data_IF_507277464453
#
_entry.id   IF_507277464453
#
_cell.length_a   1.000
_cell.length_b   1.000
_cell.length_c   1.000
_cell.angle_alpha   90.00
_cell.angle_beta   90.00
_cell.angle_gamma   90.00
#
_symmetry.space_group_name_H-M   'P 1'
#
loop_
_entity.id
_entity.type
_entity.pdbx_description
1 polymer ?
#
# COMPACT_ATOMS: atom_id res chain seq x y z
N UNK A 1 9.10 26.18 -6.72
CA UNK A 1 7.95 25.45 -6.61
C UNK A 1 7.16 25.09 -5.25
N UNK A 2 6.25 24.98 -5.12
CA UNK A 2 5.73 25.60 -3.51
C UNK A 2 5.79 23.73 -3.04
N UNK A 3 6.39 23.55 -2.40
CA UNK A 3 6.25 22.28 -1.32
C UNK A 3 5.05 21.97 -0.68
N UNK A 4 4.72 22.83 -0.26
CA UNK A 4 3.31 22.98 0.95
C UNK A 4 2.29 23.30 -0.09
N UNK A 5 1.01 22.40 -0.82
CA UNK A 5 0.26 22.89 -2.01
C UNK A 5 -1.09 23.65 -1.11
N UNK A 6 -1.39 23.48 0.34
CA UNK A 6 -2.65 23.98 1.20
C UNK A 6 -3.06 25.44 0.68
N UNK A 7 -2.10 26.29 0.29
CA UNK A 7 -2.66 27.68 0.35
C UNK A 7 -3.12 27.22 -1.48
N UNK A 8 -2.67 27.44 -2.53
CA UNK A 8 -3.05 27.18 -3.73
C UNK A 8 -4.53 26.19 -3.59
N UNK A 9 -4.17 25.20 -3.55
CA UNK A 9 -5.55 23.77 -3.06
C UNK A 9 -6.68 25.04 -2.60
N UNK A 10 -6.36 25.70 -1.40
CA UNK A 10 -7.53 26.45 -0.71
C UNK A 10 -8.12 27.15 -1.56
N UNK A 11 -7.06 28.25 -2.19
CA UNK A 11 -7.02 29.27 -3.15
C UNK A 11 -8.06 28.55 -4.24
N UNK A 12 -7.85 27.85 -4.69
CA UNK A 12 -8.86 27.24 -6.18
C UNK A 12 -10.17 26.01 -5.62
N UNK A 13 -10.16 25.81 -4.30
CA UNK A 13 -11.23 25.21 -4.27
C UNK A 13 -12.13 26.33 -3.68
N UNK A 14 -11.90 27.18 -3.27
CA UNK A 14 -12.25 28.54 -2.61
C UNK A 14 -12.96 29.59 -3.60
N UNK A 15 -12.53 29.32 -4.91
CA UNK A 15 -13.33 29.94 -6.02
C UNK A 15 -14.80 29.32 -6.69
N UNK A 16 -14.76 28.17 -6.12
CA UNK A 16 -16.14 27.19 -6.73
C UNK A 16 -16.61 27.09 -6.03
N UNK A 17 -18.49 27.38 -5.87
CA UNK A 17 -19.42 27.42 -4.98
C UNK A 17 -19.99 26.15 -4.27
N UNK A 18 -18.90 25.21 -4.65
CA UNK A 18 -18.96 23.59 -3.51
C UNK A 18 -18.24 22.50 -4.37
N UNK A 19 -17.72 21.97 -3.67
CA UNK A 19 -16.73 20.74 -4.17
C UNK A 19 -16.90 19.14 -3.45
N UNK A 20 -16.66 18.09 -3.98
CA UNK A 20 -16.43 17.35 -3.64
C UNK A 20 -15.56 16.25 -3.60
N UNK A 21 -14.66 15.85 -2.65
CA UNK A 21 -13.28 15.61 -2.83
C UNK A 21 -13.09 14.38 -2.35
N UNK A 22 -12.55 12.88 -2.99
CA UNK A 22 -12.98 11.48 -2.39
C UNK A 22 -11.84 10.86 -3.43
N UNK A 23 -11.38 9.63 -2.03
CA UNK A 23 -10.72 8.76 -2.48
C UNK A 23 -10.67 7.53 -1.32
N UNK A 24 -10.77 5.98 -1.53
CA UNK A 24 -10.64 5.22 -1.19
C UNK A 24 -9.51 5.43 -0.01
N UNK A 25 -8.85 6.32 -0.07
CA UNK A 25 -7.35 6.39 1.20
C UNK A 25 -7.18 7.79 1.21
N UNK A 26 -8.21 8.56 1.70
CA UNK A 26 -7.99 10.04 2.04
C UNK A 26 -7.45 10.07 2.86
N UNK A 27 -7.53 9.17 3.97
CA UNK A 27 -7.30 9.36 5.36
C UNK A 27 -5.56 9.33 6.04
N UNK A 28 -4.75 9.41 6.81
CA UNK A 28 -5.97 10.67 8.05
C UNK A 28 -6.38 11.31 7.31
N UNK A 29 -7.59 11.77 7.90
CA UNK A 29 -8.64 12.61 7.58
C UNK A 29 -8.06 14.22 7.99
N UNK A 30 -7.55 14.50 9.20
CA UNK A 30 -6.75 15.28 9.87
C UNK A 30 -5.34 16.03 9.14
N UNK A 31 -4.42 14.74 8.21
CA UNK A 31 -3.41 15.14 7.50
C UNK A 31 -4.01 15.74 6.27
N UNK A 32 -5.23 14.75 5.45
CA UNK A 32 -5.75 15.68 4.46
C UNK A 32 -6.29 16.37 4.33
N UNK A 33 -7.08 17.11 5.26
CA UNK A 33 -7.43 18.59 5.52
C UNK A 33 -6.42 19.73 5.50
N UNK A 34 -5.18 19.42 6.51
CA UNK A 34 -4.22 20.30 7.10
C UNK A 34 -3.36 20.74 5.46
N UNK A 35 -2.77 19.41 5.03
CA UNK A 35 -2.31 19.42 3.82
C UNK A 35 -3.21 20.46 2.57
N UNK A 36 -4.29 19.53 2.35
CA UNK A 36 -5.35 20.69 1.42
C UNK A 36 -5.60 22.40 1.51
N UNK A 37 -5.96 22.39 3.10
CA UNK A 37 -5.94 23.75 3.11
C UNK A 37 -7.82 23.67 3.77
N UNK A 38 -8.46 22.59 3.70
CA UNK A 38 -9.68 22.39 3.84
C UNK A 38 -9.64 23.13 5.27
N UNK A 39 -8.80 23.52 6.26
CA UNK A 39 -8.99 23.92 7.51
C UNK A 39 -9.50 25.31 7.28
N UNK A 40 -8.19 26.09 6.38
CA UNK A 40 -8.69 27.31 6.23
C UNK A 40 -9.71 27.61 5.56
N UNK A 41 -9.86 27.00 4.57
CA UNK A 41 -11.83 27.43 3.96
C UNK A 41 -12.77 27.31 5.07
N UNK A 42 -12.57 26.11 6.13
CA UNK A 42 -13.77 25.91 7.00
C UNK A 42 -13.02 27.62 8.45
N UNK A 43 -12.12 27.67 8.25
CA UNK A 43 -11.67 29.04 8.96
C UNK A 43 -12.29 30.45 8.77
N UNK A 44 -12.84 30.31 7.34
CA UNK A 44 -13.29 31.67 6.82
C UNK A 44 -15.08 31.10 6.75
N UNK A 45 -15.70 30.64 7.14
CA UNK A 45 -16.84 30.41 7.15
C UNK A 45 -17.69 29.63 6.01
N UNK A 46 -17.12 28.49 5.27
CA UNK A 46 -17.22 27.66 4.57
C UNK A 46 -17.37 26.33 5.31
N UNK A 47 -18.84 25.85 4.50
CA UNK A 47 -18.72 24.07 5.65
C UNK A 47 -18.00 23.33 5.05
N UNK A 48 -17.25 22.81 5.79
CA UNK A 48 -16.41 21.54 5.71
C UNK A 48 -16.94 20.14 6.10
N UNK A 49 -17.50 19.41 5.65
CA UNK A 49 -17.81 18.15 6.22
C UNK A 49 -17.40 16.84 5.88
N UNK A 50 -17.42 15.89 6.28
CA UNK A 50 -16.52 14.74 6.45
C UNK A 50 -17.25 13.56 6.33
N UNK A 51 -17.36 12.85 5.19
CA UNK A 51 -18.37 11.55 5.22
C UNK A 51 -16.98 10.36 4.83
N UNK A 52 -17.42 9.14 5.73
CA UNK A 52 -16.46 7.75 5.85
C UNK A 52 -17.39 7.08 4.92
N UNK A 53 -16.99 5.90 4.59
CA UNK A 53 -18.02 4.88 4.24
C UNK A 53 -17.11 3.31 4.61
N UNK A 54 -17.63 2.62 4.98
CA UNK A 54 -17.55 1.16 5.58
C UNK A 54 -17.36 0.48 4.49
N UNK A 55 -16.88 -0.62 4.33
CA UNK A 55 -16.77 -1.49 3.45
C UNK A 55 -18.17 -2.26 3.26
N UNK A 56 -18.98 -2.76 2.79
CA UNK A 56 -19.91 -3.57 3.39
C UNK A 56 -20.11 -4.74 2.58
N UNK A 57 -18.79 -5.24 2.13
CA UNK A 57 -18.64 -6.49 1.63
C UNK A 57 -18.49 -7.37 2.82
N UNK A 58 -18.85 -8.55 2.60
CA UNK A 58 -18.84 -9.93 3.68
C UNK A 58 -17.28 -9.75 4.15
N UNK A 59 -17.26 -10.13 5.43
CA UNK A 59 -16.04 -10.26 6.26
C UNK A 59 -15.21 -11.39 5.91
N UNK A 60 -16.10 -12.32 5.65
CA UNK A 60 -16.00 -14.18 5.31
C UNK A 60 -14.79 -14.41 4.01
N UNK A 61 -15.09 -12.55 3.23
CA UNK A 61 -14.52 -13.09 1.72
C UNK A 61 -13.18 -12.39 1.90
N UNK A 62 -12.54 -12.21 2.98
CA UNK A 62 -11.09 -11.34 2.73
C UNK A 62 -10.32 -11.74 4.04
N UNK A 63 -9.12 -12.34 3.83
CA UNK A 63 -8.62 -12.25 5.13
C UNK A 63 -7.14 -11.35 4.59
N UNK A 64 -6.96 -10.69 6.16
CA UNK A 64 -5.95 -9.67 5.87
C UNK A 64 -4.89 -9.86 7.05
N UNK A 65 -3.35 -9.70 6.82
CA UNK A 65 -2.72 -10.16 7.75
C UNK A 65 -1.29 -8.90 7.52
N UNK A 66 -1.48 -8.57 8.71
CA UNK A 66 -0.22 -7.80 8.61
C UNK A 66 1.31 -8.66 9.54
N UNK A 67 2.12 -9.00 8.41
CA UNK A 67 2.84 -10.10 8.89
C UNK A 67 4.26 -9.23 9.27
N UNK A 68 4.59 -10.09 10.78
CA UNK A 68 5.85 -9.34 11.45
C UNK A 68 6.83 -10.27 11.15
N UNK A 69 7.50 -9.45 9.77
CA UNK A 69 8.62 -10.03 8.87
C UNK A 69 9.60 -8.67 9.22
N UNK A 70 10.95 -9.08 9.44
CA UNK A 70 11.65 -7.98 9.42
C UNK A 70 11.58 -7.08 8.96
N UNK A 71 11.67 -5.64 9.33
CA UNK A 71 11.68 -4.29 8.52
C UNK A 71 12.41 -4.17 7.54
N UNK A 72 11.69 -3.98 6.37
CA UNK A 72 12.10 -4.20 4.74
C UNK A 72 13.20 -2.60 4.48
N UNK A 73 14.04 -2.03 4.91
CA UNK A 73 14.58 -0.68 5.34
C UNK A 73 16.22 -1.12 4.50
N UNK A 74 16.15 -0.09 4.16
CA UNK A 74 17.84 -0.22 3.39
C UNK A 74 19.00 -0.67 3.84
N UNK A 75 18.88 -0.14 5.49
CA UNK A 75 20.13 -0.70 6.36
C UNK A 75 19.87 -2.46 6.33
N UNK A 76 18.57 -2.89 6.77
CA UNK A 76 18.36 -4.08 7.21
C UNK A 76 18.18 -5.05 5.63
N UNK A 77 17.75 -4.92 4.35
CA UNK A 77 17.90 -5.56 3.37
C UNK A 77 19.20 -5.48 2.80
N UNK A 78 20.17 -4.67 3.31
CA UNK A 78 21.65 -4.67 2.12
C UNK A 78 21.65 -4.23 1.27
N UNK A 79 22.37 -4.45 -0.07
CA UNK A 79 22.52 -4.14 -1.31
C UNK A 79 21.64 -5.32 -2.04
N UNK A 80 20.64 -4.60 -2.92
CA UNK A 80 20.32 -5.55 -3.77
C UNK A 80 20.66 -6.58 -4.41
N UNK A 81 20.16 -7.44 -4.30
CA UNK A 81 20.81 -9.36 -4.36
C UNK A 81 21.45 -9.80 -3.17
N UNK A 82 21.70 -9.55 -2.39
CA UNK A 82 22.40 -9.61 -1.07
C UNK A 82 21.62 -10.63 -0.80
N UNK A 83 21.96 -11.53 -0.44
CA UNK A 83 21.38 -12.83 0.84
C UNK A 83 21.36 -12.19 2.18
N UNK A 84 20.09 -12.32 2.76
CA UNK A 84 20.79 -12.12 4.17
C UNK A 84 19.08 -12.41 4.58
N UNK A 85 18.84 -12.37 6.33
CA UNK A 85 17.64 -12.51 6.79
C UNK A 85 16.50 -12.16 6.23
N UNK A 86 16.88 -10.81 6.08
CA UNK A 86 15.55 -9.78 6.02
C UNK A 86 14.99 -10.25 4.57
N UNK A 87 15.82 -10.40 3.70
CA UNK A 87 15.26 -10.73 2.51
C UNK A 87 14.69 -11.99 2.22
N UNK A 88 15.36 -13.28 2.52
CA UNK A 88 14.82 -14.50 3.05
C UNK A 88 13.35 -14.10 3.51
N UNK A 89 13.19 -13.63 4.71
CA UNK A 89 12.13 -13.70 5.55
C UNK A 89 10.43 -13.05 4.58
N UNK A 90 11.31 -12.02 3.86
CA UNK A 90 10.17 -11.35 2.50
C UNK A 90 9.65 -12.69 1.62
N UNK A 91 10.77 -13.20 1.18
CA UNK A 91 10.87 -14.19 -0.26
C UNK A 91 9.55 -15.17 0.03
N UNK A 92 10.15 -16.02 1.56
CA UNK A 92 9.17 -17.16 2.23
C UNK A 92 8.00 -16.65 2.62
N UNK A 93 7.32 -15.28 3.16
CA UNK A 93 6.09 -14.77 3.38
C UNK A 93 5.42 -14.78 1.95
N UNK A 94 6.45 -14.30 1.16
CA UNK A 94 5.42 -13.79 -0.29
C UNK A 94 5.11 -15.04 -1.50
N UNK A 95 6.05 -16.44 -0.92
CA UNK A 95 5.73 -17.67 -1.22
C UNK A 95 4.38 -17.98 -1.22
N UNK A 96 4.16 -17.87 0.58
CA UNK A 96 3.14 -18.67 1.30
C UNK A 96 1.59 -17.63 0.72
N UNK A 97 2.04 -16.50 0.24
CA UNK A 97 0.78 -15.43 -0.15
C UNK A 97 0.55 -16.18 -1.68
N UNK A 98 1.86 -16.57 -2.08
CA UNK A 98 1.60 -17.03 -4.04
C UNK A 98 0.85 -18.28 -3.98
N UNK A 99 0.66 -19.16 -2.67
CA UNK A 99 -0.17 -20.54 -2.61
C UNK A 99 -1.53 -20.05 -2.85
N UNK A 100 -1.93 -18.71 -3.02
CA UNK A 100 -3.56 -18.59 -2.97
C UNK A 100 -3.65 -18.89 -4.75
N UNK A 101 -4.71 -19.70 -4.95
CA UNK A 101 -5.67 -20.18 -6.14
C UNK A 101 -5.90 -19.71 -7.39
N UNK A 102 -5.36 -17.91 -7.46
CA UNK A 102 -5.39 -17.26 -8.18
C UNK A 102 -4.08 -16.35 -8.52
N UNK A 103 -4.55 -15.49 -9.74
CA UNK A 103 -3.75 -14.57 -9.93
C UNK A 103 -2.76 -13.53 -8.48
N UNK A 104 -1.61 -13.24 -7.98
CA UNK A 104 -1.17 -12.60 -7.21
C UNK A 104 -0.06 -11.40 -7.53
N UNK A 105 -0.56 -9.87 -6.90
CA UNK A 105 0.56 -9.27 -7.01
C UNK A 105 0.93 -8.71 -5.93
N UNK A 106 2.40 -8.58 -6.02
CA UNK A 106 3.50 -8.21 -5.38
C UNK A 106 3.88 -7.03 -5.21
N UNK A 107 3.51 -5.72 -4.37
CA UNK A 107 4.14 -4.52 -4.29
C UNK A 107 5.59 -4.50 -3.84
N UNK A 108 6.32 -3.67 -4.01
CA UNK A 108 7.95 -3.63 -4.07
C UNK A 108 8.28 -2.30 -3.98
N UNK A 109 9.39 -1.96 -3.05
CA UNK A 109 9.66 0.16 -2.96
C UNK A 109 9.99 0.54 -3.60
N UNK A 110 10.30 -0.48 -5.37
CA UNK A 110 11.19 0.23 -6.08
C UNK A 110 11.31 -1.22 -7.32
N UNK A 111 11.51 -0.63 -8.39
CA UNK A 111 11.63 -1.37 -9.22
C UNK A 111 13.05 -2.14 -9.47
N UNK A 112 13.94 -2.00 -8.56
CA UNK A 112 15.27 -2.84 -8.39
C UNK A 112 14.93 -3.65 -7.64
N UNK A 113 14.39 -3.77 -5.93
CA UNK A 113 13.69 -4.46 -5.33
C UNK A 113 12.51 -5.47 -5.92
N UNK A 114 11.78 -5.16 -7.09
CA UNK A 114 10.93 -5.55 -8.00
C UNK A 114 11.59 -6.63 -8.67
N UNK A 115 12.60 -6.47 -9.35
CA UNK A 115 13.34 -7.54 -10.27
C UNK A 115 13.58 -8.61 -8.99
N UNK A 116 14.44 -7.91 -8.08
CA UNK A 116 15.22 -8.75 -6.84
C UNK A 116 14.36 -9.64 -6.74
N UNK A 117 12.85 -9.32 -6.33
CA UNK A 117 11.51 -10.39 -5.59
C UNK A 117 11.68 -11.38 -6.43
N UNK A 118 11.02 -11.08 -7.83
CA UNK A 118 10.91 -11.90 -9.26
C UNK A 118 11.88 -12.74 -9.58
N UNK A 119 13.17 -12.32 -9.84
CA UNK A 119 14.24 -13.71 -9.93
C UNK A 119 13.75 -14.33 -8.56
N UNK A 120 13.94 -14.28 -7.39
CA UNK A 120 14.17 -15.00 -6.31
C UNK A 120 12.75 -16.04 -6.13
N UNK A 121 11.64 -15.26 -6.54
CA UNK A 121 10.19 -15.99 -6.60
C UNK A 121 10.29 -17.12 -7.61
N UNK A 122 11.29 -16.59 -8.83
CA UNK A 122 11.23 -17.35 -10.04
C UNK A 122 11.97 -19.09 -10.07
N UNK A 123 12.64 -18.63 -9.06
CA UNK A 123 13.69 -19.81 -8.07
C UNK A 123 12.67 -20.89 -7.36
N UNK A 124 11.74 -20.18 -7.09
CA UNK A 124 11.20 -20.80 -5.96
C UNK A 124 9.77 -21.70 -6.37
N UNK A 125 8.97 -20.94 -6.92
CA UNK A 125 7.79 -21.11 -7.28
C UNK A 125 7.71 -21.44 -8.53
N UNK A 126 6.49 -22.77 -8.85
CA UNK A 126 6.13 -23.67 -9.96
C UNK A 126 5.19 -22.77 -11.12
N UNK A 127 4.52 -21.53 -10.33
CA UNK A 127 4.25 -20.89 -11.48
C UNK A 127 4.61 -19.57 -12.18
N UNK A 128 4.27 -18.99 -13.18
CA UNK A 128 4.83 -17.93 -13.96
C UNK A 128 5.19 -16.88 -12.64
N UNK A 129 6.32 -16.50 -13.14
CA UNK A 129 6.48 -15.13 -12.17
C UNK A 129 6.64 -14.11 -13.46
N UNK A 130 5.63 -12.54 -13.31
CA UNK A 130 5.95 -11.61 -14.47
C UNK A 130 6.55 -10.21 -13.75
N UNK A 131 7.42 -9.85 -13.98
CA UNK A 131 8.18 -8.54 -13.68
C UNK A 131 7.47 -7.46 -14.44
N UNK A 132 6.87 -6.32 -14.02
CA UNK A 132 7.09 -4.82 -13.93
C UNK A 132 8.30 -4.19 -14.37
N UNK A 133 8.87 -3.90 -15.13
CA UNK A 133 9.96 -3.54 -15.84
C UNK A 133 10.01 -1.90 -15.65
N UNK A 134 9.09 -1.49 -16.30
CA UNK A 134 9.14 -0.06 -16.29
C UNK A 134 7.56 0.61 -16.71
N UNK A 135 7.68 1.73 -16.75
CA UNK A 135 6.11 2.42 -16.81
C UNK A 135 5.88 2.97 -18.21
N UNK A 136 6.40 2.71 -19.16
CA UNK A 136 5.61 2.20 -20.39
C UNK A 136 4.27 2.08 -20.68
N UNK A 137 3.33 2.68 -21.26
CA UNK A 137 1.77 2.40 -21.52
C UNK A 137 1.76 1.03 -22.51
N UNK A 138 2.63 1.12 -23.56
CA UNK A 138 2.57 -0.17 -24.25
C UNK A 138 3.35 -1.58 -23.66
N UNK A 139 4.33 -1.62 -23.26
CA UNK A 139 4.58 -2.73 -22.14
C UNK A 139 3.41 -2.88 -21.06
N UNK A 140 3.16 -2.03 -20.09
CA UNK A 140 2.41 -2.37 -19.58
C UNK A 140 0.90 -3.17 -20.09
N UNK A 141 0.65 -2.49 -21.17
CA UNK A 141 -0.94 -2.89 -21.42
C UNK A 141 -0.77 -4.52 -22.18
N UNK A 142 0.50 -4.87 -22.30
CA UNK A 142 1.28 -6.26 -22.69
C UNK A 142 0.92 -6.98 -21.77
N UNK A 143 1.94 -6.77 -20.36
CA UNK A 143 2.00 -7.46 -19.10
C UNK A 143 0.86 -7.47 -18.64
N UNK A 144 -0.39 -6.72 -18.80
CA UNK A 144 -1.47 -6.90 -18.35
C UNK A 144 -2.39 -7.40 -18.86
N UNK A 145 -2.37 -7.92 -20.02
CA UNK A 145 -2.91 -9.20 -20.75
C UNK A 145 -2.23 -10.21 -20.46
N UNK A 146 -1.15 -10.35 -20.61
CA UNK A 146 -0.39 -11.84 -19.76
C UNK A 146 -0.51 -11.96 -18.79
N UNK A 147 -0.56 -10.98 -17.60
CA UNK A 147 -1.22 -11.02 -16.56
C UNK A 147 -2.59 -12.14 -16.17
N UNK A 148 -3.29 -11.75 -16.63
CA UNK A 148 -4.85 -11.70 -16.76
C UNK A 148 -5.26 -12.81 -17.77
N UNK A 149 -4.39 -13.52 -18.76
CA UNK A 149 -4.69 -14.45 -19.43
C UNK A 149 -3.78 -16.06 -18.84
N UNK A 150 -4.90 -17.20 -18.94
CA UNK A 150 -4.06 -18.26 -18.91
C UNK A 150 -4.43 -19.10 -17.57
N UNK A 151 -3.07 -19.95 -17.13
CA UNK A 151 -2.76 -20.00 -15.79
C UNK A 151 -2.68 -18.98 -14.64
N UNK A 152 -2.71 -18.86 -13.39
CA UNK A 152 -2.56 -18.11 -12.23
C UNK A 152 -1.17 -17.80 -12.57
N UNK A 153 -0.84 -16.68 -12.02
CA UNK A 153 0.36 -15.93 -12.52
C UNK A 153 0.94 -15.07 -11.08
N UNK A 154 2.13 -14.45 -10.61
CA UNK A 154 2.50 -14.02 -9.92
C UNK A 154 3.06 -12.52 -10.71
N UNK A 155 2.13 -11.59 -10.27
CA UNK A 155 3.30 -10.14 -10.66
C UNK A 155 3.85 -9.14 -9.53
N UNK A 156 5.40 -9.30 -10.15
CA UNK A 156 6.09 -8.42 -9.01
C UNK A 156 6.10 -6.75 -9.58
N UNK A 157 5.85 -5.90 -9.21
CA UNK A 157 5.58 -4.43 -9.61
C UNK A 157 6.08 -3.28 -8.39
N UNK A 158 6.65 -2.23 -8.60
CA UNK A 158 7.20 -1.20 -7.99
C UNK A 158 5.87 -0.44 -7.92
N UNK A 159 5.79 -0.33 -5.99
CA UNK A 159 4.40 0.71 -5.76
C UNK A 159 4.36 1.93 -6.47
N UNK A 160 5.81 2.14 -6.99
CA UNK A 160 5.80 3.38 -7.81
C UNK A 160 4.92 3.37 -9.46
N UNK A 161 5.30 2.20 -9.88
CA UNK A 161 4.46 1.84 -10.83
C UNK A 161 2.90 1.93 -11.04
N UNK A 162 2.54 2.13 -12.89
CA UNK A 162 1.27 2.47 -13.04
C UNK A 162 0.47 0.82 -12.80
N UNK A 163 0.77 -0.13 -12.35
CA UNK A 163 0.54 -1.36 -12.07
C UNK A 163 -0.73 -1.29 -10.72
N UNK A 164 0.08 -0.48 -10.12
CA UNK A 164 -0.81 -0.50 -8.47
C UNK A 164 -1.51 0.55 -8.23
N UNK A 165 -1.54 1.48 -9.58
CA UNK A 165 -3.01 2.74 -9.74
C UNK A 165 -3.44 2.58 -10.96
N UNK A 166 -4.68 2.44 -11.42
CA UNK A 166 -5.28 2.74 -12.60
C UNK A 166 -5.59 1.40 -13.16
N UNK A 167 -5.21 0.20 -12.81
CA UNK A 167 -5.33 -1.61 -13.55
C UNK A 167 -6.91 -1.72 -12.97
N UNK A 168 -7.67 -1.88 -13.04
CA UNK A 168 -9.02 -2.88 -13.01
C UNK A 168 -8.92 -4.26 -12.49
N UNK A 169 -8.98 -4.17 -11.63
CA UNK A 169 -8.72 -6.03 -10.96
C UNK A 169 -9.79 -6.98 -10.72
N UNK A 170 -11.07 -6.25 -11.15
CA UNK A 170 -12.29 -6.95 -11.06
C UNK A 170 -12.80 -8.18 -11.51
N UNK A 171 -13.66 -8.65 -10.48
CA UNK A 171 -13.54 -10.24 -10.51
C UNK A 171 -12.42 -11.61 -9.86
N UNK A 172 -12.61 -12.59 -10.39
CA UNK A 172 -11.27 -13.44 -9.90
C UNK A 172 -10.24 -13.15 -10.55
N UNK A 173 -10.20 -12.12 -10.80
CA UNK A 173 -8.91 -11.22 -11.50
C UNK A 173 -7.49 -11.22 -10.74
N UNK A 174 -7.74 -11.37 -9.52
CA UNK A 174 -7.01 -11.56 -8.21
C UNK A 174 -7.10 -12.14 -6.70
N UNK A 175 -6.96 -12.95 -6.77
CA UNK A 175 -6.64 -14.42 -5.72
C UNK A 175 -5.76 -13.57 -4.54
N UNK A 176 -4.60 -12.34 -4.08
CA UNK A 176 -3.89 -12.17 -3.25
C UNK A 176 -3.34 -10.70 -3.31
N UNK A 177 -3.13 -10.40 -2.58
CA UNK A 177 -2.09 -8.66 -3.03
C UNK A 177 -0.99 -8.79 -1.42
N UNK A 178 0.25 -9.05 -1.57
CA UNK A 178 1.42 -8.72 -1.11
C UNK A 178 2.04 -7.41 -1.24
N UNK A 179 2.51 -6.54 -0.51
CA UNK A 179 2.76 -5.25 0.10
C UNK A 179 4.40 -5.41 0.89
N UNK A 180 5.43 -5.34 0.47
CA UNK A 180 6.90 -5.67 1.04
C UNK A 180 7.45 -4.14 1.45
N UNK A 181 7.19 -4.17 2.59
CA UNK A 181 8.08 -3.05 3.10
C UNK A 181 7.29 -1.89 3.30
N UNK A 182 7.85 -0.74 4.24
CA UNK A 182 6.82 0.76 3.59
C UNK A 182 7.09 1.54 2.39
N UNK A 183 6.64 1.80 1.61
CA UNK A 183 7.22 2.44 0.40
C UNK A 183 7.97 3.83 0.70
N UNK A 184 8.64 4.20 1.22
CA UNK A 184 8.88 5.94 1.45
C UNK A 184 9.95 6.00 0.61
N UNK A 185 9.54 7.61 -0.17
CA UNK A 185 10.42 7.85 -1.24
C UNK A 185 12.26 8.03 -0.75
N UNK A 186 12.97 8.18 -2.01
CA UNK A 186 14.49 8.23 -1.24
C UNK A 186 14.85 9.48 -1.04
N UNK A 187 15.01 9.57 0.63
CA UNK A 187 15.36 10.44 1.05
C UNK A 187 16.26 11.33 1.31
N UNK A 188 17.20 10.86 0.27
CA UNK A 188 18.41 11.48 0.18
C UNK A 188 18.67 12.75 -0.55
N UNK A 189 17.59 12.26 -1.84
CA UNK A 189 17.47 13.34 -3.13
C UNK A 189 17.17 15.21 -2.63
N UNK A 190 17.45 15.87 -3.35
CA UNK A 190 17.62 17.22 -2.74
C UNK A 190 15.96 17.82 -2.49
N UNK A 191 15.23 17.02 -3.66
CA UNK A 191 14.15 17.55 -3.80
C UNK A 191 12.91 16.72 -2.40
N UNK A 192 13.51 15.28 -1.86
CA UNK A 192 12.86 15.29 -0.72
C UNK A 192 12.84 15.92 0.53
N UNK A 193 14.19 16.06 0.86
CA UNK A 193 14.91 16.93 1.83
C UNK A 193 14.24 18.38 1.52
N UNK A 194 13.99 19.16 0.64
CA UNK A 194 13.49 20.29 1.02
C UNK A 194 11.80 20.22 0.97
N UNK A 195 11.20 19.41 0.38
CA UNK A 195 9.74 18.98 1.25
C UNK A 195 9.53 18.06 2.24
N UNK A 196 10.60 18.27 2.86
CA UNK A 196 10.40 17.14 4.72
C UNK A 196 10.72 18.77 5.02
N UNK A 197 11.52 19.18 4.71
CA UNK A 197 12.10 20.60 5.22
C UNK A 197 11.20 21.73 5.31
N UNK A 198 10.30 21.86 4.30
CA UNK A 198 8.75 22.97 4.32
C UNK A 198 8.07 22.52 5.41
N UNK A 199 7.30 21.02 4.95
CA UNK A 199 6.28 20.30 5.99
C UNK A 199 7.01 20.70 7.52
N UNK A 200 8.22 20.48 7.87
CA UNK A 200 8.78 20.09 9.17
C UNK A 200 8.25 21.76 9.87
N UNK A 201 8.59 22.88 8.78
CA UNK A 201 8.50 24.05 9.00
C UNK A 201 7.02 24.32 9.58
N UNK A 202 6.34 24.21 8.38
CA UNK A 202 4.67 24.41 8.46
C UNK A 202 3.85 23.40 9.65
N UNK A 203 4.26 22.23 9.49
CA UNK A 203 3.47 21.36 10.38
C UNK A 203 4.35 20.37 11.39
N UNK A 204 5.84 20.87 11.70
CA UNK A 204 6.32 20.46 12.70
C UNK A 204 5.76 20.17 14.09
N UNK A 205 6.56 20.28 15.26
CA UNK A 205 6.44 20.47 16.53
C UNK A 205 5.36 21.13 17.25
N UNK A 206 5.33 22.08 16.63
CA UNK A 206 4.23 23.04 17.13
C UNK A 206 3.34 23.44 16.30
N UNK A 207 2.97 22.26 15.31
CA UNK A 207 1.73 22.44 14.73
C UNK A 207 0.49 21.46 14.83
N UNK A 208 -0.48 21.72 14.71
CA UNK A 208 -1.75 21.68 15.43
C UNK A 208 -1.95 19.83 15.39
N UNK A 209 -1.19 19.16 14.60
CA UNK A 209 -1.20 17.75 14.48
C UNK A 209 -0.09 16.78 15.74
N UNK A 210 0.87 17.14 15.84
CA UNK A 210 2.24 16.47 16.99
C UNK A 210 2.90 15.95 15.70
N UNK A 211 2.58 15.78 13.97
CA UNK A 211 3.33 15.27 13.57
C UNK A 211 4.14 15.62 12.92
N UNK A 212 5.57 14.88 12.42
CA UNK A 212 6.86 15.65 11.81
C UNK A 212 6.32 15.42 10.75
N UNK A 213 7.28 16.26 9.49
CA UNK A 213 7.21 16.53 8.29
C UNK A 213 7.91 15.50 7.45
N UNK A 214 8.41 14.43 8.27
CA UNK A 214 8.80 13.14 7.70
C UNK A 214 7.55 12.61 7.72
N UNK A 215 6.53 12.35 8.74
CA UNK A 215 5.41 11.61 8.44
C UNK A 215 4.40 12.15 7.82
N UNK A 216 4.08 13.16 8.04
CA UNK A 216 3.10 14.21 7.04
C UNK A 216 3.77 13.81 5.38
N UNK A 217 4.58 14.28 4.93
CA UNK A 217 5.04 14.57 3.61
C UNK A 217 5.64 13.07 3.21
N UNK A 218 6.29 12.10 4.06
CA UNK A 218 6.67 10.77 3.43
C UNK A 218 5.65 9.73 3.87
N UNK A 219 5.57 9.76 5.02
CA UNK A 219 5.13 7.94 5.69
C UNK A 219 3.43 8.36 5.54
N UNK A 220 2.80 8.86 5.14
CA UNK A 220 1.27 8.82 5.37
C UNK A 220 1.12 8.47 3.48
N UNK A 221 1.65 9.53 2.40
CA UNK A 221 1.70 8.73 1.19
C UNK A 221 2.20 7.54 1.35
N UNK A 222 3.26 6.76 1.87
CA UNK A 222 3.93 5.83 1.61
C UNK A 222 2.64 4.76 1.75
N UNK A 223 2.04 4.91 3.21
CA UNK A 223 0.69 4.11 3.45
C UNK A 223 -0.12 3.98 2.91
N UNK A 224 -0.39 5.33 2.32
CA UNK A 224 -1.55 5.65 1.33
C UNK A 224 -1.26 4.42 -0.02
N UNK A 225 0.02 4.82 -0.51
CA UNK A 225 0.05 3.73 -1.85
C UNK A 225 0.28 2.44 -1.58
N UNK A 226 0.92 1.96 -0.26
CA UNK A 226 0.43 0.52 0.31
C UNK A 226 -1.17 0.02 0.30
N UNK A 227 -1.96 1.02 0.96
CA UNK A 227 -3.27 0.63 1.01
C UNK A 227 -3.91 0.16 -0.55
N UNK A 228 -3.27 1.17 -1.50
CA UNK A 228 -3.74 1.22 -2.30
C UNK A 228 -3.67 0.05 -3.15
N UNK A 229 -2.54 -0.81 -3.96
CA UNK A 229 -2.16 -1.88 -3.79
C UNK A 229 -2.59 -3.18 -3.36
N UNK A 230 -2.96 -3.12 -1.82
CA UNK A 230 -3.22 -4.25 -1.68
C UNK A 230 -5.33 -4.29 -1.37
N UNK A 231 -5.63 -3.39 -2.00
CA UNK A 231 -7.04 -2.42 -1.84
C UNK A 231 -7.50 -2.90 -3.24
N UNK A 232 -6.78 -3.31 -4.32
CA UNK A 232 -7.01 -4.08 -5.80
C UNK A 232 -7.56 -5.80 -5.23
N UNK A 233 -7.69 -6.22 -4.23
CA UNK A 233 -8.02 -7.67 -4.51
C UNK A 233 -9.48 -7.96 -3.88
N UNK A 234 -10.44 -6.72 -3.01
CA UNK A 234 -11.64 -6.94 -2.95
C UNK A 234 -12.09 -5.39 -3.66
N UNK A 235 -13.16 -5.44 -4.69
CA UNK A 235 -14.18 -4.72 -4.87
C UNK A 235 -15.32 -4.58 -5.42
N UNK A 236 -15.53 -5.37 -4.87
CA UNK A 236 -17.02 -6.07 -5.19
C UNK A 236 -17.59 -7.16 -3.71
N UNK A 237 -18.69 -7.48 -3.54
CA UNK A 237 -19.83 -8.23 -2.71
C UNK A 237 -19.17 -9.61 -3.32
N UNK A 238 -18.71 -9.60 -4.32
CA UNK A 238 -18.61 -11.75 -4.26
C UNK A 238 -17.08 -11.84 -4.67
N UNK A 239 -16.16 -10.66 -4.65
CA UNK A 239 -14.76 -10.95 -4.42
C UNK A 239 -14.30 -11.52 -3.18
N UNK A 240 -13.44 -12.10 -3.39
CA UNK A 240 -12.70 -13.33 -2.06
C UNK A 240 -10.78 -13.43 -2.61
N UNK A 241 -10.41 -13.10 -1.16
CA UNK A 241 -9.14 -12.73 -1.13
C UNK A 241 -7.85 -12.30 0.08
N UNK A 242 -7.02 -12.44 -0.40
CA UNK A 242 -5.83 -12.32 0.83
C UNK A 242 -5.16 -10.89 0.52
N UNK A 243 -5.24 -10.50 2.01
CA UNK A 243 -4.41 -9.18 1.53
C UNK A 243 -3.39 -9.22 2.70
N UNK A 244 -1.82 -8.81 2.36
CA UNK A 244 -0.94 -8.97 3.15
C UNK A 244 0.16 -7.70 3.02
N UNK A 245 0.30 -7.25 4.27
CA UNK A 245 1.49 -6.41 4.59
C UNK A 245 2.67 -7.31 5.55
N UNK A 246 3.85 -7.35 4.64
CA UNK A 246 5.02 -7.79 4.85
C UNK A 246 5.80 -6.72 5.64
N UNK A 247 6.21 -6.42 6.90
CA UNK A 247 7.00 -5.67 7.42
C UNK A 247 6.48 -5.30 8.55
N UNK A 248 7.37 -5.55 10.03
CA UNK A 248 6.95 -5.71 11.16
C UNK A 248 6.18 -4.61 11.98
N UNK A 249 6.60 -2.91 10.99
CA UNK A 249 6.08 -1.72 11.37
C UNK A 249 4.46 -1.88 10.79
N UNK A 250 3.85 -2.50 10.27
CA UNK A 250 2.26 -2.73 10.03
C UNK A 250 1.64 -3.74 11.37
N UNK A 251 2.47 -4.52 11.98
CA UNK A 251 2.25 -5.86 12.41
C UNK A 251 2.48 -5.15 14.03
N UNK A 252 3.70 -4.32 14.81
CA UNK A 252 3.84 -4.14 15.53
C UNK A 252 3.72 -3.10 16.12
N UNK A 253 3.33 -2.74 17.64
CA UNK A 253 3.32 -1.22 18.23
C UNK A 253 4.65 -0.92 18.30
N UNK A 254 5.19 -0.05 17.45
CA UNK A 254 6.52 0.59 17.63
C UNK A 254 6.75 1.89 17.48
N UNK A 255 7.84 2.69 17.44
CA UNK A 255 8.67 3.97 17.62
C UNK A 255 8.14 4.38 16.40
N UNK A 256 8.53 3.73 15.32
CA UNK A 256 8.28 3.95 13.69
C UNK A 256 7.26 2.91 13.21
N UNK A 257 6.57 2.64 13.94
CA UNK A 257 5.24 1.45 13.32
C UNK A 257 3.94 2.47 12.45
N UNK A 258 3.95 2.18 11.02
CA UNK A 258 3.04 2.37 10.73
C UNK A 258 1.65 2.52 10.61
N UNK A 259 1.12 1.42 11.68
CA UNK A 259 -0.16 0.83 11.93
C UNK A 259 -1.40 2.13 12.71
N UNK A 260 -0.57 3.26 13.02
CA UNK A 260 -1.36 4.44 13.53
C UNK A 260 -2.03 5.45 12.15
N UNK A 261 -1.59 5.20 10.99
CA UNK A 261 -1.96 5.37 10.02
C UNK A 261 -3.15 4.92 9.13
N UNK A 262 -3.20 3.41 9.36
CA UNK A 262 -4.31 2.48 8.95
C UNK A 262 -5.26 3.24 9.79
N UNK A 263 -6.93 3.69 8.40
CA UNK A 263 -7.94 3.59 9.36
C UNK A 263 -8.63 2.34 10.57
N UNK A 264 -9.37 2.60 11.57
CA UNK A 264 -9.72 2.02 12.54
C UNK A 264 -9.87 0.76 11.83
N UNK A 265 -11.53 0.99 11.20
CA UNK A 265 -11.78 -0.53 10.86
C UNK A 265 -10.23 -1.36 10.30
N UNK A 266 -9.66 -1.31 9.10
CA UNK A 266 -8.56 -1.66 8.66
C UNK A 266 -7.68 -2.21 9.71
N UNK A 267 -7.28 -1.18 11.00
CA UNK A 267 -6.26 -1.48 11.40
C UNK A 267 -6.71 -3.18 12.65
N UNK A 268 -8.11 -2.63 12.81
CA UNK A 268 -8.84 -4.33 13.29
C UNK A 268 -8.58 -5.29 12.16
N UNK A 269 -8.93 -5.19 11.00
CA UNK A 269 -8.90 -6.02 9.76
C UNK A 269 -7.80 -6.47 9.90
N UNK A 270 -6.64 -6.14 9.74
CA UNK A 270 -5.17 -6.24 9.63
C UNK A 270 -4.35 -7.00 10.39
N UNK A 271 -4.61 -8.14 10.60
CA UNK A 271 -4.17 -9.14 11.71
C UNK A 271 -3.02 -9.48 12.07
N UNK A 272 -2.27 -9.20 12.85
CA UNK A 272 -0.97 -9.47 13.24
C UNK A 272 -0.76 -10.64 12.98
N UNK A 273 0.08 -11.45 12.04
CA UNK A 273 0.95 -12.79 12.35
C UNK A 273 1.87 -12.68 12.25
N UNK A 274 2.80 -14.04 13.06
CA UNK A 274 4.35 -14.42 12.56
C UNK A 274 4.15 -15.02 11.34
N UNK A 275 5.18 -14.59 10.26
CA UNK A 275 5.77 -15.47 9.31
C UNK A 275 5.56 -17.22 8.87
N UNK A 276 5.82 -17.74 10.37
CA UNK A 276 5.37 -19.15 10.44
C UNK A 276 3.93 -19.61 10.24
N UNK A 277 3.02 -19.24 10.93
CA UNK A 277 1.55 -18.75 11.18
C UNK A 277 1.03 -18.51 9.63
N UNK A 278 1.84 -17.82 8.76
CA UNK A 278 1.13 -17.09 7.34
C UNK A 278 0.33 -18.09 6.90
N UNK A 279 1.79 -19.23 6.56
CA UNK A 279 0.83 -20.11 5.51
C UNK A 279 -0.31 -20.68 6.07
N UNK A 280 -0.27 -21.20 7.08
CA UNK A 280 -1.44 -21.55 7.85
C UNK A 280 -2.94 -20.79 8.19
N UNK A 281 -2.50 -19.77 7.61
CA UNK A 281 -3.91 -18.58 8.01
C UNK A 281 -4.54 -18.60 7.04
N UNK A 282 -3.74 -18.95 5.59
CA UNK A 282 -3.95 -18.78 4.55
C UNK A 282 -4.97 -19.88 3.79
N UNK A 283 -4.08 -20.92 4.37
CA UNK A 283 -4.72 -22.45 3.56
C UNK A 283 -6.08 -22.19 4.85
N UNK A 284 -6.45 -21.91 6.00
CA UNK A 284 -7.65 -22.00 7.09
C UNK A 284 -8.58 -21.02 5.76
N UNK A 285 -8.47 -19.95 5.58
CA UNK A 285 -9.02 -18.97 4.80
C UNK A 285 -9.63 -19.79 3.19
N UNK A 286 -8.79 -20.01 2.69
CA UNK A 286 -9.25 -20.62 1.38
C UNK A 286 -10.13 -22.06 1.51
N UNK A 287 -9.52 -23.03 2.49
CA UNK A 287 -10.56 -23.94 3.32
C UNK A 287 -11.71 -23.95 3.32
N UNK A 288 -12.19 -22.16 3.94
CA UNK A 288 -13.11 -21.70 4.34
C UNK A 288 -14.39 -21.10 3.33
N UNK A 289 -13.68 -21.12 2.00
CA UNK A 289 -14.20 -20.25 1.19
C UNK A 289 -14.53 -21.53 0.07
N UNK A 290 -13.60 -22.39 -0.18
CA UNK A 290 -14.39 -23.70 -0.77
C UNK A 290 -15.61 -24.43 -0.37
N UNK A 291 -15.31 -23.93 1.38
CA UNK A 291 -16.76 -25.02 2.09
C UNK A 291 -17.75 -24.14 2.05
N UNK A 292 -18.27 -23.21 1.66
CA UNK A 292 -19.04 -22.06 1.52
C UNK A 292 -19.40 -21.52 0.40
N UNK A 293 -19.34 -22.70 -0.92
CA UNK A 293 -19.35 -22.05 -2.23
C UNK A 293 -19.90 -23.64 -2.39
#
# INVERSE_FOLDING_TARGET
>A
HNCVPGEAIAETLGSFGGGVLMSATIEPMDVFREVTGLDSLAGEGRPVEERTYGLSFPDGNRASFAVDAPKFTHDNRGATGASNPTRRAHVDAVCEIAGSPGNVLVGMPNYAEAAWMADALTDRLDRPVLLDESSDNDATEALKAEFFGGDPKVLVTSLRGTLTEGVDYRGDRLAAAAVCGVPIIDTSSPRTRAVKTAYDRRFGADGRGGRSGFETALTVPAVRKARQAIGRVIRGPDEVGVRAFVDARYARESWDSVRGYLPPAEREEFRPVSPDLLGYGIEQFWSSVETDR
#
